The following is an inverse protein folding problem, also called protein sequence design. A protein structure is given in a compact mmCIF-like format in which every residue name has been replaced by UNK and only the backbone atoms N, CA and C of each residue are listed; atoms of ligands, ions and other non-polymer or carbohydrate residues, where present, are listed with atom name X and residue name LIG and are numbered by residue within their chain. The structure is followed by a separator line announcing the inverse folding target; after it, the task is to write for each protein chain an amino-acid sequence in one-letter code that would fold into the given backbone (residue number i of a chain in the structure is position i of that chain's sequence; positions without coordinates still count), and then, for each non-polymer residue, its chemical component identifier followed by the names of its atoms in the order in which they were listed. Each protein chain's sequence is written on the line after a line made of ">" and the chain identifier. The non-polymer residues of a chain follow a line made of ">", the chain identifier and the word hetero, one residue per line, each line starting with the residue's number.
data_IF_935264846496
#
_entry.id   IF_935264846496
#
_cell.length_a   1.000
_cell.length_b   1.000
_cell.length_c   1.000
_cell.angle_alpha   90.00
_cell.angle_beta   90.00
_cell.angle_gamma   90.00
#
_symmetry.space_group_name_H-M   'P 1'
#
loop_
_entity.id
_entity.type
_entity.pdbx_description
1 polymer ?
#
# COMPACT_ATOMS: atom_id res chain seq x y z
N UNK A 1 6.38 -55.15 -45.33
CA UNK A 1 7.51 -54.08 -45.19
C UNK A 1 6.77 -53.20 -44.03
N UNK A 2 6.11 -53.33 -42.95
CA UNK A 2 5.02 -52.47 -42.61
C UNK A 2 5.78 -51.58 -41.85
N UNK A 3 6.02 -49.99 -42.06
CA UNK A 3 6.57 -49.03 -41.09
C UNK A 3 5.49 -48.67 -40.01
N UNK A 4 5.13 -48.96 -38.98
CA UNK A 4 4.00 -47.85 -37.62
C UNK A 4 5.07 -46.61 -37.89
N UNK A 5 4.30 -45.95 -38.22
CA UNK A 5 4.25 -44.43 -37.18
C UNK A 5 3.50 -44.31 -36.26
N UNK A 6 4.80 -44.39 -35.38
CA UNK A 6 4.23 -43.61 -33.89
C UNK A 6 4.03 -42.19 -33.42
N UNK A 7 2.83 -41.95 -33.39
CA UNK A 7 2.94 -40.33 -33.03
C UNK A 7 3.13 -39.91 -31.95
N UNK A 8 3.88 -38.91 -31.49
CA UNK A 8 4.01 -38.62 -30.36
C UNK A 8 3.42 -37.67 -29.88
N UNK A 9 1.78 -37.72 -29.17
CA UNK A 9 1.24 -37.06 -28.95
C UNK A 9 1.81 -35.77 -27.82
N UNK A 10 2.52 -34.57 -27.63
CA UNK A 10 2.70 -34.11 -26.53
C UNK A 10 1.49 -33.42 -25.80
N UNK A 11 1.14 -33.60 -24.90
CA UNK A 11 0.28 -32.98 -23.95
C UNK A 11 0.90 -31.68 -23.72
N UNK A 12 0.86 -30.48 -24.10
CA UNK A 12 1.12 -29.49 -23.34
C UNK A 12 -0.08 -29.46 -22.11
N UNK A 13 0.80 -29.62 -20.85
CA UNK A 13 -0.33 -28.84 -19.65
C UNK A 13 0.38 -27.74 -19.58
N UNK A 14 -0.81 -26.80 -19.96
CA UNK A 14 -1.37 -25.20 -19.84
C UNK A 14 -1.73 -25.64 -18.76
N UNK A 15 -0.41 -25.20 -16.99
CA UNK A 15 -0.93 -25.20 -16.18
C UNK A 15 -1.87 -23.68 -15.84
N UNK A 16 -2.43 -23.79 -15.79
CA UNK A 16 -3.41 -23.18 -15.08
C UNK A 16 -2.99 -22.00 -14.03
N UNK A 17 -2.54 -21.04 -14.36
CA UNK A 17 -2.08 -19.98 -13.26
C UNK A 17 -3.45 -19.68 -12.52
N UNK A 18 -3.91 -19.96 -11.46
CA UNK A 18 -5.03 -19.72 -10.55
C UNK A 18 -4.44 -18.45 -10.22
N UNK A 19 -4.57 -17.59 -11.21
CA UNK A 19 -4.55 -15.90 -11.04
C UNK A 19 -6.19 -15.48 -9.89
N UNK A 20 -5.04 -15.21 -8.28
CA UNK A 20 -6.19 -15.01 -7.45
C UNK A 20 -6.73 -14.11 -7.80
N UNK A 21 -8.74 -14.20 -7.76
CA UNK A 21 -9.34 -13.31 -7.56
C UNK A 21 -8.92 -11.92 -7.00
N UNK A 22 -8.57 -10.39 -7.76
CA UNK A 22 -8.43 -9.59 -6.87
C UNK A 22 -9.77 -8.63 -6.93
N UNK A 23 -10.35 -7.83 -5.90
CA UNK A 23 -11.35 -7.43 -5.65
C UNK A 23 -10.98 -5.61 -5.53
N UNK A 24 -11.34 -4.87 -6.68
CA UNK A 24 -10.43 -3.54 -6.72
C UNK A 24 -12.22 -2.56 -5.84
N UNK A 25 -11.77 -1.24 -4.94
CA UNK A 25 -13.18 -0.47 -4.91
C UNK A 25 -12.33 0.47 -5.23
N UNK A 26 -13.29 1.61 -6.05
CA UNK A 26 -13.13 2.98 -6.52
C UNK A 26 -13.97 3.65 -6.03
N UNK A 27 -13.53 4.88 -5.40
CA UNK A 27 -14.65 5.74 -5.00
C UNK A 27 -14.87 6.44 -6.38
N UNK A 28 -16.32 7.09 -6.61
CA UNK A 28 -16.49 7.77 -7.15
C UNK A 28 -17.11 9.58 -6.81
N UNK A 29 -16.36 10.49 -6.84
CA UNK A 29 -16.64 11.37 -5.84
C UNK A 29 -17.64 12.35 -6.17
N UNK A 30 -18.12 12.51 -7.45
CA UNK A 30 -19.21 13.56 -8.30
C UNK A 30 -20.75 12.17 -8.47
N UNK A 31 -20.11 11.13 -8.81
CA UNK A 31 -21.48 10.03 -8.68
C UNK A 31 -21.75 9.72 -6.82
N UNK A 32 -21.17 9.99 -6.15
CA UNK A 32 -20.73 9.68 -4.68
C UNK A 32 -21.60 8.09 -4.12
N UNK A 33 -20.70 7.39 -5.29
CA UNK A 33 -20.63 5.83 -4.77
C UNK A 33 -19.45 5.41 -4.93
N UNK A 34 -19.53 3.80 -4.37
CA UNK A 34 -18.13 2.82 -4.14
C UNK A 34 -18.59 1.99 -5.38
N UNK A 35 -17.51 1.76 -6.39
CA UNK A 35 -17.47 0.72 -7.72
C UNK A 35 -16.91 -0.30 -6.40
N UNK A 36 -17.15 -1.92 -7.03
CA UNK A 36 -16.60 -2.67 -6.55
C UNK A 36 -16.34 -3.48 -8.08
N UNK A 37 -14.91 -4.00 -8.18
CA UNK A 37 -14.72 -4.77 -9.52
C UNK A 37 -14.53 -6.30 -9.08
N UNK A 38 -14.60 -6.94 -9.26
CA UNK A 38 -14.31 -8.60 -9.31
C UNK A 38 -13.30 -8.87 -10.43
N UNK A 39 -11.98 -9.45 -10.75
CA UNK A 39 -11.34 -9.45 -11.42
C UNK A 39 -11.95 -10.65 -12.25
N UNK A 40 -11.94 -11.89 -11.73
CA UNK A 40 -12.40 -13.36 -11.94
C UNK A 40 -13.52 -13.22 -12.56
N UNK A 41 -14.95 -13.00 -12.08
CA UNK A 41 -15.87 -12.92 -12.69
C UNK A 41 -16.05 -11.62 -13.90
N UNK A 42 -15.21 -11.09 -13.83
CA UNK A 42 -15.17 -10.08 -14.96
C UNK A 42 -16.32 -8.96 -14.83
N UNK A 43 -16.66 -8.89 -13.62
CA UNK A 43 -18.00 -7.88 -13.01
C UNK A 43 -17.34 -6.53 -12.38
N UNK A 44 -18.33 -5.28 -12.49
CA UNK A 44 -18.46 -4.73 -12.19
C UNK A 44 -19.93 -3.71 -11.23
N UNK A 45 -19.85 -3.66 -10.38
CA UNK A 45 -20.97 -2.64 -9.51
C UNK A 45 -20.42 -1.59 -9.20
N UNK A 46 -21.25 -0.45 -9.82
CA UNK A 46 -20.93 0.76 -9.86
C UNK A 46 -21.45 1.17 -8.53
N UNK A 47 -22.56 1.17 -7.90
CA UNK A 47 -23.72 1.24 -7.23
C UNK A 47 -23.18 0.40 -5.65
N UNK A 48 -22.42 -0.30 -5.69
CA UNK A 48 -21.96 -1.21 -4.22
C UNK A 48 -22.09 -0.59 -2.91
N UNK A 49 -21.79 1.04 -3.31
CA UNK A 49 -22.34 1.56 -2.07
C UNK A 49 -22.76 3.15 -2.25
N UNK A 50 -23.66 3.67 -1.71
CA UNK A 50 -24.21 5.22 -1.67
C UNK A 50 -23.03 5.84 -0.79
N UNK A 51 -22.09 7.03 -1.21
CA UNK A 51 -21.54 7.42 -0.05
C UNK A 51 -21.77 8.91 -0.21
N UNK A 52 -21.44 9.79 1.36
CA UNK A 52 -21.43 10.74 1.54
C UNK A 52 -21.27 12.27 0.46
N UNK A 53 -21.17 13.29 0.83
CA UNK A 53 -20.67 14.57 0.31
C UNK A 53 -19.58 14.98 -0.16
N UNK A 54 -19.25 14.66 -1.55
CA UNK A 54 -17.04 14.91 -1.73
C UNK A 54 -16.99 14.01 -0.89
N UNK A 55 -17.25 12.43 -1.70
CA UNK A 55 -16.31 11.52 -1.45
C UNK A 55 -14.96 11.67 -1.80
N UNK A 56 -13.93 11.21 -1.02
CA UNK A 56 -12.32 11.56 -1.51
C UNK A 56 -11.53 10.32 -1.67
N UNK A 57 -10.64 10.30 0.00
CA UNK A 57 -9.79 8.70 -0.50
C UNK A 57 -10.02 7.37 0.78
N UNK A 58 -9.92 6.40 0.11
CA UNK A 58 -10.10 5.47 1.35
C UNK A 58 -8.91 4.46 2.03
N UNK A 59 -9.28 4.06 3.02
CA UNK A 59 -8.26 2.92 3.60
C UNK A 59 -9.25 1.78 3.45
N UNK A 60 -8.81 0.22 3.43
CA UNK A 60 -9.41 -0.74 4.19
C UNK A 60 -8.93 -2.02 4.87
N UNK A 61 -9.98 -3.03 5.30
CA UNK A 61 -8.86 -4.18 5.98
C UNK A 61 -9.76 -4.91 5.24
N UNK A 62 -9.82 -6.71 5.87
CA UNK A 62 -10.38 -7.76 5.63
C UNK A 62 -11.84 -7.04 5.63
N UNK A 63 -12.63 -7.18 6.75
CA UNK A 63 -14.10 -6.84 7.10
C UNK A 63 -14.50 -5.16 6.84
N UNK A 64 -13.72 -4.07 6.15
CA UNK A 64 -14.37 -3.24 6.45
C UNK A 64 -13.72 -2.09 5.36
N UNK A 65 -14.11 -0.92 4.41
CA UNK A 65 -13.82 -0.14 3.88
C UNK A 65 -14.14 1.44 4.64
N UNK A 66 -13.13 2.62 5.01
CA UNK A 66 -13.12 3.41 5.30
C UNK A 66 -13.38 4.47 4.12
N UNK A 67 -14.20 5.50 3.96
CA UNK A 67 -14.07 6.25 3.02
C UNK A 67 -14.07 7.39 3.60
N UNK A 68 -13.14 8.81 3.20
CA UNK A 68 -13.91 10.03 3.54
C UNK A 68 -14.66 10.74 2.46
N UNK A 69 -16.08 11.96 3.62
CA UNK A 69 -16.58 12.25 3.13
C UNK A 69 -16.37 13.47 3.19
N UNK A 70 -15.39 13.85 2.60
CA UNK A 70 -15.01 16.01 2.81
C UNK A 70 -16.24 16.60 3.28
N UNK A 71 -17.05 16.68 1.80
CA UNK A 71 -18.47 17.47 1.96
C UNK A 71 -19.01 17.40 3.50
N UNK A 72 -19.47 16.70 4.11
CA UNK A 72 -19.90 15.81 5.46
C UNK A 72 -19.17 16.21 6.24
N UNK A 73 -17.49 16.08 6.57
CA UNK A 73 -16.85 16.04 7.87
C UNK A 73 -16.79 15.06 8.18
N UNK A 74 -16.95 13.52 7.50
CA UNK A 74 -17.14 12.85 8.26
C UNK A 74 -16.36 11.25 7.66
N UNK A 75 -16.62 10.40 8.21
CA UNK A 75 -15.61 8.99 7.37
C UNK A 75 -16.86 8.17 7.51
N UNK A 76 -17.19 7.67 6.51
CA UNK A 76 -18.07 6.39 6.24
C UNK A 76 -17.81 5.01 6.29
N UNK A 77 -18.20 4.18 7.49
CA UNK A 77 -17.31 2.88 7.62
C UNK A 77 -18.41 1.61 6.86
N UNK A 78 -18.11 1.00 5.53
CA UNK A 78 -18.43 0.25 5.09
C UNK A 78 -18.43 -1.47 5.69
N UNK A 79 -19.23 -2.61 5.26
CA UNK A 79 -19.03 -3.66 5.27
C UNK A 79 -18.36 -3.60 3.94
N UNK A 80 -17.46 -4.35 4.05
CA UNK A 80 -16.38 -4.55 2.76
C UNK A 80 -17.16 -5.26 1.63
N UNK A 81 -17.75 -6.43 1.87
CA UNK A 81 -18.41 -7.78 1.00
C UNK A 81 -19.75 -7.51 0.50
N UNK A 82 -20.14 -6.39 1.62
CA UNK A 82 -21.75 -6.27 1.11
C UNK A 82 -22.21 -4.64 0.54
N UNK A 83 -21.24 -3.98 0.83
CA UNK A 83 -21.14 -2.13 0.79
C UNK A 83 -21.78 -1.24 1.69
N UNK A 84 -23.02 -2.38 2.82
CA UNK A 84 -23.89 -1.77 3.52
C UNK A 84 -23.21 -0.47 4.95
N UNK A 85 -23.70 0.30 4.82
CA UNK A 85 -23.42 1.24 5.69
C UNK A 85 -23.35 0.37 7.29
N UNK A 86 -22.08 0.91 7.57
CA UNK A 86 -22.00 0.45 9.58
C UNK A 86 -22.30 1.45 9.89
N UNK A 87 -21.54 2.67 10.02
CA UNK A 87 -21.47 3.70 10.84
C UNK A 87 -21.05 5.08 10.02
N UNK A 88 -20.98 6.07 10.37
CA UNK A 88 -20.32 7.29 10.03
C UNK A 88 -20.08 8.07 11.05
N UNK A 89 -18.72 8.33 10.80
CA UNK A 89 -17.59 8.69 11.96
C UNK A 89 -17.60 10.44 11.97
N UNK A 90 -17.76 11.36 12.36
CA UNK A 90 -17.58 12.70 12.45
C UNK A 90 -16.20 12.97 13.13
N UNK A 91 -15.81 13.51 11.96
CA UNK A 91 -14.41 14.23 12.29
C UNK A 91 -14.08 15.24 13.21
N UNK A 92 -14.52 16.27 12.36
CA UNK A 92 -14.61 17.70 12.85
C UNK A 92 -15.27 18.63 12.55
N UNK A 93 -16.19 20.21 13.04
CA UNK A 93 -16.41 20.83 12.11
C UNK A 93 -15.76 21.47 11.39
N UNK A 94 -15.94 21.34 9.70
CA UNK A 94 -15.66 22.54 8.89
C UNK A 94 -14.27 22.05 9.00
N UNK A 95 -13.60 20.83 9.09
CA UNK A 95 -11.91 20.51 8.97
C UNK A 95 -11.76 19.56 7.41
N UNK A 96 -12.60 19.49 6.35
CA UNK A 96 -12.87 18.94 5.59
C UNK A 96 -11.53 17.92 5.32
N UNK A 97 -12.23 16.61 5.98
CA UNK A 97 -10.97 15.69 5.78
C UNK A 97 -10.53 15.19 4.42
N UNK A 98 -9.62 14.94 4.37
CA UNK A 98 -8.75 14.60 3.31
C UNK A 98 -8.51 12.90 2.78
N UNK A 99 -7.83 12.72 3.40
CA UNK A 99 -7.01 11.29 3.39
C UNK A 99 -7.14 10.41 4.69
N UNK A 100 -7.29 9.04 5.04
CA UNK A 100 -7.49 8.25 6.03
C UNK A 100 -6.40 7.11 5.61
N UNK A 101 -6.26 6.58 6.96
CA UNK A 101 -5.31 5.77 7.11
C UNK A 101 -5.53 4.97 8.26
N UNK A 102 -5.73 3.27 8.01
CA UNK A 102 -6.10 2.81 9.37
C UNK A 102 -4.86 1.94 9.91
N UNK A 103 -4.18 2.47 11.14
CA UNK A 103 -3.22 1.60 12.09
C UNK A 103 -3.58 0.93 13.34
N UNK A 104 -3.55 0.18 13.39
CA UNK A 104 -3.96 -0.63 14.56
C UNK A 104 -5.46 -0.25 15.02
N UNK A 105 -6.26 0.17 16.15
CA UNK A 105 -7.55 0.40 16.75
C UNK A 105 -7.90 1.59 16.10
N UNK A 106 -6.92 2.33 15.25
CA UNK A 106 -7.11 3.76 14.79
C UNK A 106 -7.17 3.92 13.85
N UNK A 107 -8.26 4.86 13.15
CA UNK A 107 -8.41 6.22 12.23
C UNK A 107 -7.13 7.10 12.48
N UNK A 108 -6.41 7.68 11.87
CA UNK A 108 -5.78 8.41 11.21
C UNK A 108 -6.29 9.29 9.74
N UNK A 109 -6.76 10.94 10.38
CA UNK A 109 -7.44 11.60 9.60
C UNK A 109 -6.78 12.90 8.91
N UNK A 110 -6.45 13.20 7.75
CA UNK A 110 -6.22 14.64 7.41
C UNK A 110 -6.90 15.65 7.62
N UNK A 111 -7.51 16.59 7.87
CA UNK A 111 -8.17 17.59 7.78
C UNK A 111 -7.70 19.23 7.42
N UNK A 112 -8.36 19.45 6.14
CA UNK A 112 -7.33 20.20 5.14
C UNK A 112 -7.29 22.00 5.70
N UNK A 113 -8.72 22.08 6.00
CA UNK A 113 -8.78 23.38 6.62
C UNK A 113 -8.53 23.37 7.72
N UNK A 114 -7.91 22.87 9.07
CA UNK A 114 -7.54 22.74 9.90
C UNK A 114 -6.35 22.86 10.11
N UNK A 115 -6.02 22.60 9.23
CA UNK A 115 -4.60 22.27 9.18
C UNK A 115 -3.93 21.15 10.70
N UNK A 116 -4.32 20.28 10.36
CA UNK A 116 -4.65 18.88 12.01
C UNK A 116 -4.73 17.79 11.07
N UNK A 117 -4.11 16.81 12.12
CA UNK A 117 -4.04 15.03 11.86
C UNK A 117 -5.27 14.92 13.19
N UNK A 118 -6.27 14.23 13.04
CA UNK A 118 -6.66 13.75 13.65
C UNK A 118 -7.17 12.52 14.13
N UNK A 119 -7.23 11.33 15.17
CA UNK A 119 -6.69 10.75 15.42
C UNK A 119 -8.42 9.63 16.10
N UNK A 120 -9.22 8.87 15.18
CA UNK A 120 -9.86 8.31 15.77
C UNK A 120 -9.98 6.95 16.23
N UNK A 121 -10.54 6.87 17.13
CA UNK A 121 -11.10 5.18 17.60
C UNK A 121 -11.79 4.54 17.31
N UNK A 122 -11.60 3.25 16.44
CA UNK A 122 -12.68 2.33 16.01
C UNK A 122 -13.42 2.13 17.33
N UNK A 123 -12.68 1.74 18.52
CA UNK A 123 -13.68 1.06 19.42
C UNK A 123 -14.67 1.79 19.23
N UNK A 124 -14.70 3.52 20.03
CA UNK A 124 -15.82 4.32 20.00
C UNK A 124 -16.55 4.82 19.01
N UNK A 125 -15.91 4.85 17.90
CA UNK A 125 -16.31 5.90 16.83
C UNK A 125 -16.15 7.41 17.01
N UNK A 126 -15.39 8.17 17.56
CA UNK A 126 -15.27 9.08 18.00
C UNK A 126 -13.37 9.61 17.81
N UNK A 127 -13.45 11.20 17.67
CA UNK A 127 -11.66 11.79 17.50
C UNK A 127 -11.64 11.77 19.27
N UNK A 128 -9.95 10.46 19.22
CA UNK A 128 -9.34 10.80 21.29
C UNK A 128 -8.56 11.78 21.08
N UNK A 129 -7.94 12.18 19.87
CA UNK A 129 -6.34 13.12 19.81
C UNK A 129 -6.86 14.21 18.54
N UNK A 130 -6.70 15.08 18.62
CA UNK A 130 -5.52 16.17 17.20
C UNK A 130 -4.70 16.81 17.49
N UNK A 131 -3.74 16.78 16.36
CA UNK A 131 -2.51 16.85 16.19
C UNK A 131 -2.18 18.46 15.29
N UNK A 132 -1.60 19.45 15.76
CA UNK A 132 -1.00 20.29 14.33
C UNK A 132 0.03 19.97 13.94
N UNK A 133 -0.35 20.17 12.46
CA UNK A 133 0.65 19.92 11.28
C UNK A 133 0.84 20.97 10.95
N UNK A 134 1.90 21.22 9.46
CA UNK A 134 1.75 21.74 8.48
C UNK A 134 0.44 22.43 7.81
N UNK A 135 0.58 23.18 7.03
CA UNK A 135 -0.80 23.92 6.39
C UNK A 135 -1.02 22.90 5.44
N UNK A 136 -2.42 22.88 5.20
CA UNK A 136 -3.34 22.22 3.94
C UNK A 136 -2.83 20.39 4.10
N UNK A 137 -3.26 19.94 5.15
CA UNK A 137 -2.60 18.65 5.08
C UNK A 137 -3.26 17.68 4.54
N UNK A 138 -3.00 16.68 3.42
CA UNK A 138 -3.50 15.71 2.54
C UNK A 138 -3.05 14.32 2.78
N UNK A 139 -2.34 13.66 1.65
CA UNK A 139 -2.18 12.66 2.44
C UNK A 139 -1.03 11.49 3.43
N UNK A 140 -1.78 10.92 3.78
CA UNK A 140 -0.92 9.86 4.68
C UNK A 140 0.24 8.60 4.31
N UNK A 141 1.21 8.04 4.68
CA UNK A 141 2.21 7.18 4.97
C UNK A 141 2.95 6.37 6.19
N UNK A 142 2.81 5.05 6.54
CA UNK A 142 3.30 4.66 7.75
C UNK A 142 4.35 3.79 7.30
N UNK A 143 5.31 3.86 8.38
CA UNK A 143 6.13 3.15 8.23
C UNK A 143 6.81 2.77 9.27
N UNK A 144 6.79 1.59 9.97
CA UNK A 144 7.29 1.36 11.65
C UNK A 144 5.78 2.08 12.37
N UNK A 145 6.93 2.86 13.36
CA UNK A 145 6.02 3.74 14.65
C UNK A 145 6.01 5.32 13.90
N UNK A 146 6.07 5.69 12.82
CA UNK A 146 6.42 7.08 12.40
C UNK A 146 5.33 7.19 11.47
N UNK A 147 4.21 7.87 11.30
CA UNK A 147 3.36 8.57 10.42
C UNK A 147 3.69 9.97 9.83
N UNK A 148 3.98 9.69 8.79
CA UNK A 148 3.94 10.94 7.98
C UNK A 148 3.12 11.42 7.05
N UNK A 149 2.85 12.93 7.24
CA UNK A 149 1.89 13.80 6.81
C UNK A 149 1.87 15.00 5.49
N UNK A 150 1.30 14.73 4.54
CA UNK A 150 1.90 15.55 3.20
C UNK A 150 1.39 16.73 3.56
N UNK A 151 1.79 17.80 3.50
CA UNK A 151 1.26 19.08 3.98
C UNK A 151 1.48 20.39 2.56
N UNK A 152 0.43 20.41 2.36
CA UNK A 152 0.31 21.21 0.52
C UNK A 152 1.03 22.47 0.52
N UNK A 153 0.97 23.25 1.83
CA UNK A 153 0.79 24.59 2.08
C UNK A 153 -0.33 25.73 1.65
N UNK A 154 -0.89 24.72 0.89
CA UNK A 154 -2.33 25.42 0.27
C UNK A 154 -2.37 26.16 -0.87
N UNK A 155 -3.73 26.12 -1.59
CA UNK A 155 -3.98 27.24 -2.57
C UNK A 155 -3.89 28.31 -2.73
N UNK A 156 -4.53 28.56 -1.72
CA UNK A 156 -3.99 30.34 -1.66
C UNK A 156 -2.90 31.22 -1.27
N UNK A 157 -2.26 30.21 -0.76
CA UNK A 157 -0.68 30.79 -0.78
C UNK A 157 0.81 30.18 -1.48
N UNK A 158 -0.48 29.49 -3.03
CA UNK A 158 0.56 29.24 -3.82
C UNK A 158 1.30 28.23 -3.77
N UNK A 159 0.85 27.52 -2.74
CA UNK A 159 1.38 26.03 -1.93
C UNK A 159 3.33 26.48 -1.11
N UNK A 160 2.94 27.05 -0.94
CA UNK A 160 4.56 27.85 0.29
C UNK A 160 4.43 27.71 1.24
N UNK A 161 5.73 26.99 1.46
CA UNK A 161 6.39 26.20 2.92
C UNK A 161 5.19 24.81 2.85
N UNK A 162 5.16 24.05 1.89
CA UNK A 162 5.43 22.84 1.32
C UNK A 162 5.99 21.96 2.40
N UNK A 163 5.88 20.92 2.79
CA UNK A 163 6.19 20.14 3.80
C UNK A 163 6.08 18.81 4.09
N UNK A 164 6.82 18.20 4.66
CA UNK A 164 6.25 16.95 5.08
C UNK A 164 6.25 16.93 7.09
N UNK A 165 5.15 16.24 7.62
CA UNK A 165 5.08 16.03 9.10
C UNK A 165 5.57 14.93 9.42
N UNK A 166 6.77 14.72 10.17
CA UNK A 166 6.62 13.12 11.11
C UNK A 166 6.05 12.77 11.95
N UNK A 167 4.99 12.17 12.26
CA UNK A 167 4.85 11.92 13.81
C UNK A 167 5.01 10.50 14.38
N UNK A 168 5.38 10.56 15.39
CA UNK A 168 5.74 9.69 16.06
C UNK A 168 4.45 9.01 16.89
N UNK A 169 3.43 7.93 16.63
CA UNK A 169 2.66 7.11 17.02
C UNK A 169 2.49 7.04 18.32
N UNK A 170 3.49 6.63 19.02
CA UNK A 170 3.95 6.30 20.37
C UNK A 170 3.06 7.14 21.15
N UNK A 171 3.43 8.63 20.95
CA UNK A 171 2.65 9.51 21.82
C UNK A 171 2.40 10.79 21.34
N UNK A 172 1.83 10.21 19.92
CA UNK A 172 1.13 11.35 18.91
C UNK A 172 1.73 12.67 19.00
N UNK A 173 2.87 12.58 18.47
CA UNK A 173 3.52 14.21 18.82
C UNK A 173 4.27 14.01 17.49
N UNK A 174 4.57 15.81 16.66
CA UNK A 174 5.43 15.97 15.82
C UNK A 174 6.45 15.73 16.21
N UNK A 175 7.80 15.31 15.58
CA UNK A 175 8.77 15.01 15.69
C UNK A 175 9.91 16.04 14.78
N UNK A 176 9.54 15.95 13.47
CA UNK A 176 10.18 16.74 12.55
C UNK A 176 9.27 17.15 11.59
N UNK A 177 9.50 18.28 10.69
CA UNK A 177 9.11 19.16 9.77
C UNK A 177 10.01 19.29 8.59
N UNK A 178 9.98 18.42 7.77
CA UNK A 178 10.95 18.45 6.13
C UNK A 178 10.19 18.93 5.36
N UNK A 179 10.99 19.78 4.86
CA UNK A 179 10.61 20.66 3.43
C UNK A 179 10.55 20.31 2.30
N UNK A 180 9.47 20.48 1.27
CA UNK A 180 9.69 19.62 0.17
C UNK A 180 9.11 20.35 -0.92
N UNK A 181 9.25 19.65 -2.36
CA UNK A 181 8.77 20.28 -3.22
C UNK A 181 7.08 20.92 -3.42
N UNK A 182 6.53 21.97 -3.90
CA UNK A 182 5.41 22.40 -3.92
C UNK A 182 4.35 21.17 -4.12
N UNK A 183 3.09 21.46 -3.60
CA UNK A 183 1.70 20.88 -3.28
C UNK A 183 2.36 19.46 -3.05
N UNK A 184 3.03 18.41 -2.01
CA UNK A 184 3.04 17.14 -1.94
C UNK A 184 1.63 16.26 -1.45
N UNK A 185 1.35 16.24 -2.56
CA UNK A 185 -0.30 15.30 -2.49
C UNK A 185 -0.27 13.66 -1.94
N UNK A 186 0.17 13.03 -2.35
CA UNK A 186 0.62 11.53 -1.99
C UNK A 186 2.13 10.90 -1.67
N UNK A 187 2.35 9.94 -0.64
CA UNK A 187 3.21 9.54 0.15
C UNK A 187 2.78 8.07 -0.04
N UNK A 188 4.31 7.71 0.04
CA UNK A 188 4.48 5.74 0.17
C UNK A 188 6.32 5.94 0.35
N UNK A 189 5.75 4.71 1.25
CA UNK A 189 7.14 4.29 1.61
C UNK A 189 7.91 3.14 0.90
N UNK A 190 9.08 3.36 1.02
CA UNK A 190 9.26 2.25 0.00
C UNK A 190 10.99 1.58 0.80
N UNK A 191 11.55 0.38 1.50
CA UNK A 191 12.94 0.02 1.85
C UNK A 191 13.41 1.39 2.66
N UNK A 192 12.85 1.72 3.78
CA UNK A 192 13.69 2.67 4.46
C UNK A 192 13.45 4.57 4.12
N UNK A 193 12.75 4.89 2.74
CA UNK A 193 12.91 5.99 2.04
C UNK A 193 11.25 6.08 1.76
N UNK A 194 10.51 7.41 1.81
CA UNK A 194 9.70 7.89 1.95
C UNK A 194 9.39 8.78 0.69
N UNK A 195 8.84 8.14 -0.59
CA UNK A 195 8.65 8.93 -1.51
C UNK A 195 7.67 10.04 -1.81
N UNK A 196 7.72 11.34 -2.01
CA UNK A 196 6.73 12.29 -1.59
C UNK A 196 6.47 12.94 -3.84
N UNK A 197 5.44 12.64 -3.76
CA UNK A 197 4.71 12.77 -4.76
C UNK A 197 3.91 14.22 -4.69
N UNK A 198 4.88 15.20 -5.20
CA UNK A 198 4.62 16.83 -5.17
C UNK A 198 3.97 17.35 -6.94
N UNK A 199 2.84 17.93 -6.97
CA UNK A 199 2.24 18.04 -8.00
C UNK A 199 2.26 19.50 -8.45
N UNK A 200 3.36 19.82 -7.90
CA UNK A 200 3.67 21.54 -8.33
C UNK A 200 2.58 22.44 -7.99
N UNK A 201 2.80 23.54 -8.42
CA UNK A 201 1.48 24.73 -8.32
C UNK A 201 0.37 24.93 -8.99
N UNK A 202 -0.14 24.00 -9.93
CA UNK A 202 -1.46 24.04 -11.63
C UNK A 202 -0.62 25.46 -12.18
N UNK A 203 0.64 25.96 -12.24
CA UNK A 203 0.81 26.82 -12.70
C UNK A 203 2.23 26.95 -13.61
N UNK A 204 3.67 27.61 -13.36
CA UNK A 204 4.87 27.34 -13.59
C UNK A 204 5.87 26.88 -12.44
N UNK A 205 5.20 25.88 -11.98
CA UNK A 205 5.52 24.66 -11.21
C UNK A 205 5.49 23.41 -11.49
N UNK A 206 5.86 22.80 -12.55
CA UNK A 206 5.91 21.34 -12.41
C UNK A 206 5.99 20.24 -11.03
N UNK A 207 5.11 19.45 -11.48
CA UNK A 207 5.50 18.37 -10.33
C UNK A 207 6.93 17.18 -10.15
N UNK A 208 7.11 17.29 -9.07
CA UNK A 208 8.62 16.42 -8.56
C UNK A 208 8.00 15.30 -7.45
N UNK A 209 9.25 14.20 -7.53
CA UNK A 209 9.39 13.42 -6.50
C UNK A 209 10.31 13.48 -5.57
N UNK A 210 10.18 14.21 -4.45
CA UNK A 210 10.72 13.98 -3.40
C UNK A 210 11.26 13.01 -2.96
N UNK A 211 12.49 12.42 -2.28
CA UNK A 211 12.82 11.40 -1.97
C UNK A 211 13.27 11.83 -0.11
N UNK A 212 12.72 10.64 0.88
CA UNK A 212 13.33 11.28 2.44
C UNK A 212 13.85 10.06 2.71
N UNK A 213 15.08 10.14 3.43
CA UNK A 213 15.74 8.86 3.98
C UNK A 213 14.84 8.70 5.20
N UNK A 214 14.47 7.64 5.92
CA UNK A 214 13.00 7.65 7.35
C UNK A 214 14.02 7.26 7.98
N UNK A 215 15.07 6.75 8.39
CA UNK A 215 16.27 6.73 9.35
C UNK A 215 16.54 8.49 10.11
N UNK A 216 16.94 8.92 9.28
CA UNK A 216 17.61 10.26 9.41
C UNK A 216 16.41 11.22 9.31
N UNK A 217 15.69 10.92 8.37
CA UNK A 217 14.88 12.08 8.18
C UNK A 217 15.00 13.63 7.70
N UNK A 218 15.94 13.23 6.42
CA UNK A 218 16.97 13.95 5.61
C UNK A 218 16.37 13.80 4.43
N UNK A 219 16.03 14.89 3.57
CA UNK A 219 15.54 15.26 2.14
C UNK A 219 16.80 14.51 1.66
N UNK A 220 16.75 13.40 0.97
CA UNK A 220 18.10 12.42 0.19
C UNK A 220 17.87 12.99 -1.66
N UNK A 221 17.09 13.02 -1.91
CA UNK A 221 16.75 13.36 -4.01
C UNK A 221 15.41 13.71 -4.13
N UNK A 222 15.69 14.75 -5.27
CA UNK A 222 14.40 14.93 -6.07
C UNK A 222 14.74 14.42 -7.69
N UNK A 223 13.94 14.07 -8.39
CA UNK A 223 13.49 13.35 -8.88
C UNK A 223 12.95 14.58 -10.30
N UNK A 224 13.04 14.75 -11.04
CA UNK A 224 12.40 15.73 -12.16
C UNK A 224 11.27 14.83 -12.96
N UNK A 225 10.15 14.49 -12.75
CA UNK A 225 9.49 13.90 -13.93
C UNK A 225 9.31 14.88 -14.68
N UNK A 226 8.68 15.83 -14.19
CA UNK A 226 7.51 17.10 -14.94
C UNK A 226 5.88 16.91 -15.03
N UNK A 227 5.25 17.10 -15.10
CA UNK A 227 3.93 17.24 -14.97
C UNK A 227 3.18 17.43 -13.19
N UNK A 228 1.70 16.94 -14.03
CA UNK A 228 0.80 17.20 -12.37
C UNK A 228 1.02 15.63 -11.84
N UNK A 229 2.18 15.07 -11.03
CA UNK A 229 2.41 13.70 -10.21
C UNK A 229 1.22 13.86 -9.20
N UNK A 230 0.33 12.59 -9.08
CA UNK A 230 -0.48 11.87 -8.47
C UNK A 230 -0.03 10.58 -7.54
N UNK A 231 -0.72 9.99 -7.49
CA UNK A 231 -0.10 8.81 -6.92
C UNK A 231 0.63 8.15 -7.17
N UNK A 232 1.88 7.43 -6.08
CA UNK A 232 2.93 6.54 -6.70
C UNK A 232 2.70 5.16 -6.01
N UNK A 233 2.52 3.93 -6.73
CA UNK A 233 2.63 2.69 -6.77
C UNK A 233 4.04 2.22 -6.82
N UNK A 234 4.63 0.98 -6.20
CA UNK A 234 6.06 0.37 -6.53
C UNK A 234 5.92 -1.16 -6.99
N UNK A 235 5.93 -1.38 -8.12
CA UNK A 235 6.53 -2.84 -8.62
C UNK A 235 7.38 -3.44 -7.45
N UNK A 236 7.17 -5.29 -7.29
CA UNK A 236 8.03 -6.04 -6.71
C UNK A 236 9.60 -6.11 -6.91
N UNK A 237 10.16 -5.28 -8.12
CA UNK A 237 11.05 -5.15 -8.73
C UNK A 237 11.47 -3.67 -8.41
N UNK A 238 11.22 -2.93 -7.67
CA UNK A 238 11.14 -1.03 -7.02
C UNK A 238 11.05 -0.34 -8.30
N UNK A 239 10.01 -0.53 -8.97
CA UNK A 239 10.17 0.09 -10.44
C UNK A 239 8.72 1.26 -9.69
N UNK A 240 8.79 2.40 -9.32
CA UNK A 240 7.87 3.41 -9.20
C UNK A 240 6.96 3.60 -10.34
N UNK A 241 5.82 3.37 -10.34
CA UNK A 241 4.42 4.19 -11.19
C UNK A 241 3.96 5.19 -10.77
N UNK A 242 4.05 6.34 -11.41
CA UNK A 242 3.17 7.73 -10.99
C UNK A 242 2.40 7.99 -11.88
N UNK A 243 1.22 8.13 -10.98
CA UNK A 243 -0.14 9.16 -11.83
C UNK A 243 0.08 10.61 -11.79
N UNK A 244 -0.86 11.03 -12.60
CA UNK A 244 -0.53 11.95 -13.65
C UNK A 244 -2.50 12.96 -14.01
N UNK A 245 -2.04 14.01 -13.27
CA UNK A 245 -3.49 14.90 -12.79
C UNK A 245 -4.56 14.92 -14.19
N UNK A 246 -4.20 15.13 -15.45
CA UNK A 246 -4.64 15.43 -16.07
C UNK A 246 -4.85 14.00 -17.06
N UNK A 247 -4.42 12.95 -16.23
CA UNK A 247 -4.47 11.65 -17.16
C UNK A 247 -4.02 11.31 -18.95
N UNK A 248 -2.97 12.16 -19.05
CA UNK A 248 -2.15 12.37 -20.28
C UNK A 248 -1.29 11.28 -20.15
N UNK A 249 -1.04 10.27 -19.41
CA UNK A 249 0.43 9.25 -19.43
C UNK A 249 0.26 9.15 -18.12
N UNK A 250 1.05 8.29 -17.48
CA UNK A 250 1.89 7.91 -16.42
C UNK A 250 3.02 7.98 -16.64
N UNK A 251 3.96 8.13 -15.55
CA UNK A 251 5.27 7.87 -15.41
C UNK A 251 6.35 6.70 -14.94
N UNK A 252 7.33 6.73 -15.04
CA UNK A 252 8.20 5.61 -13.97
C UNK A 252 9.64 5.95 -14.04
N UNK A 253 10.23 5.71 -12.81
CA UNK A 253 11.17 5.86 -11.96
C UNK A 253 11.74 4.20 -11.35
N UNK A 254 13.07 4.38 -11.42
CA UNK A 254 13.69 2.91 -10.23
C UNK A 254 13.98 3.32 -9.22
N UNK A 255 13.24 3.18 -8.22
CA UNK A 255 13.21 3.51 -7.00
C UNK A 255 14.38 3.92 -6.04
N UNK A 256 15.16 2.64 -6.14
CA UNK A 256 16.51 2.35 -5.88
C UNK A 256 17.59 3.57 -6.48
N UNK A 257 17.41 2.89 -7.26
CA UNK A 257 18.64 4.23 -8.25
C UNK A 257 18.24 5.62 -8.54
N UNK A 258 17.09 5.81 -8.38
CA UNK A 258 16.16 7.09 -8.69
C UNK A 258 16.45 7.67 -9.98
N UNK A 259 16.88 6.77 -10.89
CA UNK A 259 16.97 6.72 -12.24
C UNK A 259 15.86 6.81 -12.86
N UNK A 260 15.39 8.42 -14.05
CA UNK A 260 14.10 8.16 -14.67
C UNK A 260 13.53 7.17 -15.72
N UNK A 261 12.88 6.37 -15.89
CA UNK A 261 12.30 5.78 -17.00
C UNK A 261 11.31 6.37 -18.07
N UNK A 262 10.63 7.11 -17.42
CA UNK A 262 9.56 7.62 -18.44
C UNK A 262 8.97 9.04 -17.42
N UNK A 263 8.95 10.13 -18.22
CA UNK A 263 8.65 11.04 -17.45
C UNK A 263 7.41 11.97 -18.88
N UNK A 264 7.15 13.27 -18.62
CA UNK A 264 5.83 14.21 -19.46
C UNK A 264 6.75 14.12 -20.91
N UNK A 265 7.75 13.90 -21.05
CA UNK A 265 8.28 14.03 -22.45
C UNK A 265 8.16 12.27 -23.07
N UNK A 266 8.18 11.24 -22.57
CA UNK A 266 7.73 10.36 -23.41
C UNK A 266 6.73 9.26 -22.42
N UNK A 267 5.70 9.76 -21.96
CA UNK A 267 4.59 9.23 -20.80
C UNK A 267 3.91 7.65 -21.38
N UNK A 268 3.77 7.01 -21.19
CA UNK A 268 3.38 5.58 -20.83
C UNK A 268 1.74 5.60 -21.11
N UNK A 269 1.01 4.87 -21.68
CA UNK A 269 -0.50 4.70 -22.30
C UNK A 269 -1.49 3.73 -21.34
N UNK A 270 -2.33 3.44 -20.64
CA UNK A 270 -3.24 4.37 -20.83
C UNK A 270 -2.84 5.60 -20.11
N UNK A 271 -3.32 7.16 -20.04
CA UNK A 271 -3.02 7.99 -18.64
C UNK A 271 -4.03 7.13 -17.63
N UNK A 272 -2.74 7.92 -16.49
CA UNK A 272 -3.32 7.54 -15.05
C UNK A 272 -3.06 8.85 -13.99
N UNK A 273 -4.40 8.83 -13.22
CA UNK A 273 -4.59 9.87 -12.48
C UNK A 273 -4.02 8.52 -10.74
N UNK A 274 -4.57 7.51 -10.87
CA UNK A 274 -4.36 7.03 -9.28
C UNK A 274 -4.20 5.59 -10.06
N UNK A 275 -2.63 5.14 -9.09
CA UNK A 275 -2.38 4.06 -9.28
C UNK A 275 -2.04 2.86 -7.98
N UNK A 276 -2.79 1.56 -8.29
CA UNK A 276 -2.63 0.78 -7.57
C UNK A 276 -2.16 -0.91 -7.78
N UNK A 277 -2.08 -1.84 -7.20
CA UNK A 277 -1.15 -2.84 -7.72
C UNK A 277 -1.20 -3.76 -6.96
N UNK A 278 -0.59 -4.79 -6.95
CA UNK A 278 -0.24 -5.90 -6.53
C UNK A 278 1.30 -6.53 -7.51
N UNK A 279 1.39 -7.76 -6.98
CA UNK A 279 2.55 -9.29 -7.88
C UNK A 279 1.55 -9.16 -8.82
N UNK A 280 0.46 -9.50 -9.07
CA UNK A 280 -0.18 -10.19 -10.17
C UNK A 280 -0.95 -9.14 -11.29
N UNK A 281 -1.42 -7.90 -10.69
CA UNK A 281 -2.37 -6.85 -11.34
C UNK A 281 -1.31 -5.82 -11.27
N UNK A 282 -1.79 -4.94 -11.63
CA UNK A 282 -1.82 -3.27 -11.70
C UNK A 282 -2.97 -2.43 -12.57
N UNK A 283 -3.93 -1.90 -11.43
CA UNK A 283 -4.59 -1.14 -11.51
C UNK A 283 -4.68 0.48 -11.76
N UNK A 284 -4.90 0.75 -13.30
CA UNK A 284 -4.05 2.63 -13.82
C UNK A 284 -5.99 3.42 -13.95
N UNK A 285 -6.47 3.71 -13.36
CA UNK A 285 -7.13 4.76 -12.84
C UNK A 285 -7.16 6.18 -13.63
N UNK A 286 -7.76 6.52 -15.16
CA UNK A 286 -8.31 7.67 -15.47
C UNK A 286 -9.18 8.18 -15.14
N UNK A 287 -9.07 9.44 -14.64
CA UNK A 287 -10.18 10.83 -14.08
C UNK A 287 -10.67 11.11 -15.24
N UNK A 288 -11.50 11.30 -15.88
CA UNK A 288 -12.57 12.15 -17.10
C UNK A 288 -13.16 13.05 -15.80
N UNK A 289 -13.74 14.20 -16.65
CA UNK A 289 -14.36 15.14 -16.22
C UNK A 289 -15.93 15.19 -17.05
N UNK A 290 -16.48 15.38 -16.63
CA UNK A 290 -17.81 15.03 -17.51
C UNK A 290 -18.42 13.59 -18.42
N UNK A 291 -17.66 12.83 -17.71
CA UNK A 291 -17.93 11.53 -18.50
C UNK A 291 -17.29 10.59 -17.32
N UNK A 292 -17.70 9.38 -17.43
CA UNK A 292 -17.58 7.85 -16.74
C UNK A 292 -15.54 7.96 -16.20
N UNK A 293 -15.22 7.86 -15.44
CA UNK A 293 -13.68 7.29 -15.51
C UNK A 293 -13.74 6.16 -15.50
N UNK A 294 -12.27 5.95 -16.59
CA UNK A 294 -11.95 4.48 -17.04
C UNK A 294 -11.02 3.98 -15.64
N UNK A 295 -11.16 2.49 -15.48
CA UNK A 295 -10.05 1.88 -15.51
C UNK A 295 -9.48 1.11 -15.85
N UNK A 296 -8.16 0.88 -16.32
CA UNK A 296 -7.63 -0.34 -16.97
C UNK A 296 -6.41 -1.18 -16.01
N UNK A 297 -6.68 -2.31 -16.33
CA UNK A 297 -6.12 -3.71 -15.13
C UNK A 297 -5.12 -4.10 -16.37
N UNK A 298 -4.27 -4.18 -15.80
CA UNK A 298 -2.49 -4.69 -16.99
C UNK A 298 -2.12 -5.81 -16.02
N UNK A 299 -1.60 -6.58 -16.70
CA UNK A 299 -0.70 -7.51 -16.23
C UNK A 299 0.72 -6.58 -15.44
N UNK A 300 1.65 -7.39 -14.38
CA UNK A 300 2.72 -6.99 -13.79
C UNK A 300 3.73 -6.19 -15.09
N UNK A 301 3.89 -6.96 -16.30
CA UNK A 301 4.13 -6.18 -17.27
C UNK A 301 3.81 -5.14 -18.01
N UNK A 302 2.74 -4.31 -17.74
CA UNK A 302 2.17 -3.53 -18.03
C UNK A 302 1.21 -3.79 -19.34
N UNK A 303 1.64 -5.16 -19.85
CA UNK A 303 0.19 -5.53 -21.00
C UNK A 303 -1.16 -5.58 -20.49
N UNK A 304 -1.80 -5.48 -21.56
CA UNK A 304 -3.35 -4.89 -21.51
C UNK A 304 -4.27 -6.32 -21.47
N UNK A 305 -4.97 -6.19 -20.02
CA UNK A 305 -5.64 -6.97 -19.75
C UNK A 305 -7.12 -7.17 -19.73
N UNK A 306 -7.92 -6.16 -18.59
CA UNK A 306 -9.22 -5.96 -18.46
C UNK A 306 -9.44 -4.11 -18.55
N UNK A 307 -10.92 -3.89 -19.24
CA UNK A 307 -11.16 -2.69 -18.74
C UNK A 307 -12.88 -2.19 -18.03
N UNK A 308 -12.85 -1.08 -17.59
CA UNK A 308 -13.82 -1.01 -16.93
C UNK A 308 -14.38 0.09 -16.84
N UNK A 309 -15.44 0.54 -16.90
CA UNK A 309 -16.16 2.24 -16.59
C UNK A 309 -16.19 2.40 -15.43
N UNK A 310 -16.23 3.53 -14.30
CA UNK A 310 -16.05 3.48 -13.39
C UNK A 310 -17.36 4.60 -13.36
N UNK A 311 -17.89 4.93 -12.31
CA UNK A 311 -18.67 6.32 -12.03
C UNK A 311 -17.84 7.79 -12.07
N UNK A 312 -18.63 9.01 -12.26
CA UNK A 312 -18.09 10.02 -12.79
C UNK A 312 -16.95 10.50 -11.19
N UNK A 313 -15.51 11.22 -11.82
CA UNK A 313 -14.87 12.12 -11.11
C UNK A 313 -14.70 10.97 -9.98
N UNK A 314 -13.87 9.40 -10.42
CA UNK A 314 -13.16 8.61 -9.56
C UNK A 314 -12.26 9.28 -9.14
N UNK A 315 -11.78 9.26 -7.59
CA UNK A 315 -10.60 9.98 -7.15
C UNK A 315 -9.63 9.06 -6.57
N UNK A 316 -9.86 7.75 -5.80
CA UNK A 316 -9.66 6.49 -5.39
C UNK A 316 -9.72 5.25 -5.99
N UNK A 317 -8.70 4.58 -5.78
CA UNK A 317 -8.65 3.15 -6.02
C UNK A 317 -7.90 2.04 -5.37
N UNK A 318 -8.46 1.07 -4.64
CA UNK A 318 -7.89 0.05 -3.97
C UNK A 318 -8.06 -1.20 -4.15
N UNK A 319 -6.50 -1.62 -4.22
CA UNK A 319 -7.23 -3.54 -4.78
C UNK A 319 -7.03 -4.53 -3.48
N UNK A 320 -8.27 -4.47 -2.74
CA UNK A 320 -8.06 -5.65 -2.07
C UNK A 320 -7.33 -6.67 -2.17
N UNK A 321 -6.23 -7.32 -1.54
CA UNK A 321 -5.72 -8.65 -1.25
C UNK A 321 -6.00 -9.33 -0.49
N UNK A 322 -7.06 -10.37 -0.59
CA UNK A 322 -7.34 -11.19 0.75
C UNK A 322 -6.26 -11.94 1.11
N UNK A 323 -5.68 -12.05 2.82
CA UNK A 323 -5.05 -12.64 3.17
C UNK A 323 -4.89 -14.33 2.73
N UNK A 324 -3.97 -14.46 2.10
CA UNK A 324 -3.70 -15.64 1.74
C UNK A 324 -3.81 -16.67 2.54
N UNK A 325 -4.98 -17.58 3.07
CA UNK A 325 -5.78 -18.12 3.42
C UNK A 325 -3.82 -19.40 3.55
N UNK A 326 -3.34 -18.75 5.16
CA UNK A 326 -2.45 -19.80 5.32
C UNK A 326 -2.57 -21.23 5.12
N UNK A 327 -3.24 -21.77 4.33
CA UNK A 327 -4.00 -23.05 4.44
C UNK A 327 -2.75 -23.81 5.72
N UNK A 328 -3.36 -24.23 6.54
CA UNK A 328 -2.73 -24.99 7.88
C UNK A 328 -1.84 -26.24 7.16
N UNK A 329 -2.21 -26.51 5.99
CA UNK A 329 -1.13 -27.28 4.93
C UNK A 329 -0.02 -26.86 5.30
N UNK A 330 0.89 -26.66 6.02
CA UNK A 330 2.35 -26.42 5.96
C UNK A 330 2.84 -26.44 4.50
N UNK A 331 3.10 -25.01 4.28
CA UNK A 331 4.06 -24.90 3.52
C UNK A 331 4.78 -24.98 3.76
N UNK A 332 5.59 -26.60 2.89
CA UNK A 332 6.87 -26.97 2.90
C UNK A 332 7.43 -26.08 1.75
N UNK A 333 7.78 -24.98 2.17
CA UNK A 333 8.45 -23.80 1.46
C UNK A 333 10.00 -24.89 1.15
N UNK A 334 10.48 -25.11 0.30
CA UNK A 334 11.36 -25.72 -0.31
C UNK A 334 12.67 -25.32 0.71
N UNK A 335 12.88 -26.04 2.01
CA UNK A 335 14.03 -24.94 2.40
C UNK A 335 14.32 -25.18 4.25
N UNK A 336 13.32 -24.91 4.77
CA UNK A 336 13.12 -24.75 6.50
C UNK A 336 11.76 -25.05 7.01
N UNK A 337 12.09 -26.16 7.79
CA UNK A 337 11.11 -26.26 8.49
C UNK A 337 10.86 -26.11 10.24
N UNK A 338 10.09 -25.42 10.26
CA UNK A 338 10.29 -25.33 12.50
C UNK A 338 9.29 -25.93 13.23
N UNK A 339 9.38 -26.80 14.27
CA UNK A 339 8.48 -27.13 15.03
C UNK A 339 8.70 -27.50 16.46
N UNK A 340 7.78 -27.76 17.43
CA UNK A 340 6.57 -27.00 17.25
C UNK A 340 6.43 -25.64 16.97
N UNK A 341 5.41 -25.60 15.85
CA UNK A 341 4.57 -23.88 16.04
C UNK A 341 3.39 -23.76 15.76
N UNK A 342 2.72 -23.40 16.90
CA UNK A 342 3.14 -22.33 17.96
C UNK A 342 4.32 -23.47 18.60
N UNK A 343 5.42 -23.01 19.68
CA UNK A 343 6.07 -23.54 20.70
C UNK A 343 6.24 -22.41 21.86
N UNK A 344 6.12 -23.52 23.34
CA UNK A 344 6.51 -22.59 24.34
C UNK A 344 8.15 -22.43 25.04
N UNK A 345 8.12 -21.27 25.52
CA UNK A 345 9.38 -20.74 26.14
C UNK A 345 10.25 -22.00 26.58
N UNK A 346 9.76 -22.65 27.16
CA UNK A 346 10.91 -24.05 27.65
C UNK A 346 10.87 -24.96 26.70
N UNK A 347 10.56 -25.19 25.38
CA UNK A 347 10.65 -26.06 24.27
C UNK A 347 11.95 -25.82 23.64
N UNK A 348 12.29 -26.72 23.01
CA UNK A 348 13.66 -26.94 22.00
C UNK A 348 12.53 -26.95 20.43
N UNK A 349 12.94 -25.44 19.93
CA UNK A 349 12.44 -25.83 18.43
C UNK A 349 13.48 -26.22 17.24
N UNK A 350 12.79 -27.23 16.75
CA UNK A 350 13.58 -27.77 15.84
C UNK A 350 13.70 -27.79 14.91
N UNK A 351 14.32 -27.33 13.57
CA UNK A 351 14.91 -26.84 12.37
C UNK A 351 14.99 -27.37 11.57
N UNK A 352 14.19 -27.70 10.71
CA UNK A 352 14.70 -29.04 9.29
C UNK A 352 14.89 -28.05 8.14
N UNK A 353 16.60 -28.17 7.99
CA UNK A 353 16.70 -27.23 7.18
C UNK A 353 16.87 -28.54 5.68
N UNK A 354 16.10 -28.13 4.69
CA UNK A 354 16.16 -29.27 3.80
C UNK A 354 16.83 -28.91 2.49
N UNK A 355 17.45 -27.92 2.60
CA UNK A 355 18.48 -27.17 1.61
C UNK A 355 19.94 -28.22 1.53
N UNK A 356 20.56 -28.49 0.38
CA UNK A 356 21.86 -28.73 0.59
C UNK A 356 23.12 -27.72 0.76
N UNK A 357 22.81 -27.32 1.40
CA UNK A 357 23.60 -25.86 1.68
C UNK A 357 23.51 -25.76 3.34
N UNK A 358 24.37 -24.58 4.11
CA UNK A 358 24.26 -24.53 5.14
C UNK A 358 23.46 -22.90 4.96
N UNK A 359 22.36 -22.49 5.52
CA UNK A 359 22.03 -21.11 5.63
C UNK A 359 22.59 -20.96 6.83
N UNK A 360 21.49 -19.22 7.11
CA UNK A 360 21.72 -18.75 8.33
C UNK A 360 19.80 -18.20 8.35
N UNK A 361 19.73 -18.98 9.92
CA UNK A 361 18.24 -18.78 10.17
C UNK A 361 18.60 -16.92 10.70
N UNK A 362 17.59 -15.77 10.71
CA UNK A 362 17.41 -14.72 11.46
C UNK A 362 16.04 -14.51 12.07
N UNK A 363 15.73 -14.22 13.44
CA UNK A 363 14.32 -14.15 14.09
C UNK A 363 14.19 -12.57 14.06
N UNK A 364 13.14 -11.85 14.04
CA UNK A 364 12.81 -10.89 14.26
C UNK A 364 11.24 -10.50 15.10
N UNK A 365 11.41 -9.97 15.60
CA UNK A 365 10.00 -9.12 16.54
C UNK A 365 9.19 -8.32 15.56
N UNK A 366 8.14 -8.09 15.99
CA UNK A 366 7.05 -7.31 15.44
C UNK A 366 7.38 -6.03 15.05
N UNK A 367 8.81 -5.37 15.11
CA UNK A 367 8.74 -4.04 15.07
C UNK A 367 10.31 -4.60 13.77
N UNK A 368 10.05 -5.55 12.97
CA UNK A 368 11.40 -5.70 12.56
C UNK A 368 12.84 -6.29 13.12
N UNK A 369 12.76 -5.82 14.48
CA UNK A 369 14.43 -5.91 14.98
C UNK A 369 14.83 -7.64 14.97
N UNK A 370 16.01 -7.97 14.84
CA UNK A 370 16.63 -9.16 14.68
C UNK A 370 17.11 -9.10 16.25
N UNK A 371 16.19 -10.49 16.76
CA UNK A 371 16.31 -10.60 18.29
C UNK A 371 17.45 -11.99 17.83
N UNK A 372 17.40 -12.22 16.98
CA UNK A 372 18.48 -13.99 17.18
C UNK A 372 18.94 -13.97 15.84
N UNK A 373 19.79 -15.15 15.72
CA UNK A 373 20.70 -15.35 14.52
C UNK A 373 21.45 -16.83 14.67
N UNK A 374 20.95 -17.69 13.78
CA UNK A 374 21.99 -18.97 13.90
C UNK A 374 22.08 -19.19 12.77
N UNK A 375 23.12 -19.97 12.34
CA UNK A 375 24.12 -21.16 11.21
C UNK A 375 23.38 -22.28 11.20
N UNK A 376 22.60 -22.55 10.61
CA UNK A 376 21.69 -24.05 10.51
C UNK A 376 22.90 -24.72 9.45
N UNK A 377 23.12 -25.99 9.43
CA UNK A 377 23.23 -27.00 8.84
C UNK A 377 22.77 -27.87 8.13
N UNK A 378 22.72 -28.16 6.57
CA UNK A 378 22.06 -29.32 5.94
C UNK A 378 21.30 -30.18 7.33
N UNK A 379 20.14 -30.58 7.05
CA UNK A 379 19.25 -31.52 7.97
C UNK A 379 18.67 -31.05 9.06
N UNK A 380 18.62 -31.51 10.29
CA UNK A 380 17.87 -31.24 11.47
C UNK A 380 19.03 -30.35 12.23
N UNK A 381 18.35 -29.45 12.98
CA UNK A 381 19.05 -28.46 14.24
C UNK A 381 18.15 -28.27 14.74
N UNK A 382 18.26 -27.63 16.15
CA UNK A 382 17.65 -27.75 17.34
C UNK A 382 17.91 -25.81 17.40
N UNK A 383 17.16 -25.22 18.36
CA UNK A 383 17.27 -23.59 18.67
C UNK A 383 16.77 -23.70 20.01
N UNK A 384 17.10 -23.71 21.13
CA UNK A 384 16.41 -23.72 22.15
C UNK A 384 16.23 -22.39 23.17
N UNK A 385 14.81 -22.35 22.88
CA UNK A 385 13.93 -20.67 23.16
C UNK A 385 14.04 -20.28 24.43
N UNK A 386 14.18 -21.16 25.35
CA UNK A 386 14.64 -20.39 26.83
C UNK A 386 15.79 -19.53 27.04
N UNK A 387 16.74 -19.76 26.45
CA UNK A 387 18.09 -18.84 26.57
C UNK A 387 17.45 -17.04 25.63
N UNK A 388 16.20 -17.40 24.93
CA UNK A 388 15.58 -16.11 23.79
C UNK A 388 15.40 -14.97 24.89
N UNK A 389 14.74 -15.38 25.82
CA UNK A 389 14.21 -14.68 26.97
C UNK A 389 12.47 -14.17 26.11
N UNK A 390 12.17 -14.50 24.80
CA UNK A 390 11.35 -14.54 24.32
C UNK A 390 10.01 -14.41 24.75
N UNK A 391 9.21 -12.98 24.64
CA UNK A 391 7.74 -12.85 25.37
C UNK A 391 6.73 -13.75 24.43
N UNK A 392 5.90 -13.93 24.86
CA UNK A 392 4.31 -14.85 24.35
C UNK A 392 3.87 -13.96 22.68
N UNK A 393 3.91 -14.26 21.69
CA UNK A 393 3.48 -13.37 21.00
C UNK A 393 3.98 -13.97 19.29
N UNK A 394 3.83 -13.50 18.37
CA UNK A 394 4.26 -13.43 17.00
C UNK A 394 5.78 -12.89 16.52
N UNK A 395 6.44 -13.72 16.23
CA UNK A 395 7.88 -13.67 15.16
C UNK A 395 8.15 -14.04 14.23
N UNK A 396 8.73 -12.81 13.67
CA UNK A 396 9.31 -13.84 11.91
C UNK A 396 10.50 -14.41 12.06
N UNK A 397 10.48 -15.14 11.16
CA UNK A 397 11.79 -15.42 10.94
C UNK A 397 12.34 -15.94 9.20
N UNK A 398 13.35 -15.72 8.43
CA UNK A 398 13.91 -15.23 7.47
C UNK A 398 15.49 -16.73 7.70
N UNK A 399 15.13 -17.33 6.70
CA UNK A 399 16.46 -18.13 6.34
C UNK A 399 17.36 -18.12 4.83
N UNK A 400 17.53 -17.70 4.30
CA UNK A 400 19.21 -18.12 3.00
C UNK A 400 19.05 -16.81 2.73
N UNK A 401 19.71 -16.71 1.58
CA UNK A 401 20.09 -14.77 0.82
C UNK A 401 19.62 -14.40 -0.28
N UNK A 402 18.83 -13.33 -0.75
CA UNK A 402 18.69 -12.88 -2.14
C UNK A 402 17.38 -13.42 -2.30
N UNK A 403 16.93 -13.64 -3.36
CA UNK A 403 15.81 -14.43 -3.65
C UNK A 403 15.73 -15.48 -3.59
N UNK A 404 15.89 -16.51 -3.19
CA UNK A 404 16.20 -17.82 -2.23
C UNK A 404 15.24 -18.08 -1.05
N UNK A 405 15.80 -17.05 -0.09
CA UNK A 405 15.31 -16.74 1.06
C UNK A 405 13.84 -17.27 1.50
N UNK A 406 14.09 -18.65 2.53
CA UNK A 406 12.27 -18.93 2.96
C UNK A 406 11.86 -18.05 4.85
N UNK A 407 10.60 -17.61 5.10
CA UNK A 407 10.48 -16.73 5.46
C UNK A 407 9.07 -17.74 6.00
N UNK A 408 8.72 -16.80 7.29
CA UNK A 408 7.83 -17.43 7.80
C UNK A 408 7.54 -16.93 9.32
N UNK A 409 6.20 -17.43 10.11
CA UNK A 409 6.39 -17.40 11.48
C UNK A 409 6.38 -18.12 12.63
N UNK A 410 6.66 -17.53 13.68
CA UNK A 410 7.10 -18.53 14.71
C UNK A 410 6.06 -17.95 16.07
N UNK A 411 5.17 -18.91 16.36
CA UNK A 411 4.68 -18.25 17.63
C UNK A 411 5.27 -18.67 18.87
N UNK A 412 5.29 -17.57 19.97
CA UNK A 412 5.61 -18.25 20.98
C UNK A 412 4.27 -18.09 21.93
N UNK A 413 4.35 -19.20 22.83
CA UNK A 413 2.85 -18.93 23.97
C UNK A 413 3.73 -19.26 25.39
#
# INVERSE_FOLDING_TARGET
>A
MNRKLLGLIILIWLGALNLQAAIIYAVNSESRTLSRIDTDSQSIDNSFAQLGLTPNLMTLDEDHIWVVCSGDNTIQELDRQTGSLLRTLPVAPSCNPWDVLKIGDYLYVTGLFTDKLYKLSLASGTVVGSLQVGTAPEGLAAYGDLLFVANTGGYQNNYANSSVSVVDLSDFSVVNTIPVWSNPQYLKALDGRLHVSCTGNWSDLSGKIDVIDIPSQEHLARIDLNGRLMSVWFSSEGIALVGEALSTGFYRYDAHSLSILNSISNPLQPGAYAIDGNQELVALMRQNWGSPSLLYIRHPDLSAWQQYNLGLVCTDIKIYEAPTAVSDDAVTAPGLNLYPNPARRSELLKLDNRSNKRSELRLYNLRGQMIHSQILAPGLNELPLAPLTLAPGLYFYRSGLGKSAVSGRLIIR
#
